data_IF_268541312241
#
_entry.id   IF_268541312241
#
_cell.length_a   1.000
_cell.length_b   1.000
_cell.length_c   1.000
_cell.angle_alpha   90.00
_cell.angle_beta   90.00
_cell.angle_gamma   90.00
#
_symmetry.space_group_name_H-M   'P 1'
#
loop_
_entity.id
_entity.type
_entity.pdbx_description
1 polymer ?
#
# COMPACT_ATOMS: atom_id res chain seq x y z
N UNK A 1 -4.28 26.13 16.17
CA UNK A 1 -6.08 25.99 16.76
C UNK A 1 -6.72 25.20 15.89
N UNK A 2 -7.14 23.55 16.07
CA UNK A 2 -7.75 22.76 15.15
C UNK A 2 -8.96 23.62 14.71
N UNK A 3 -9.52 23.94 13.93
CA UNK A 3 -10.79 23.92 13.40
C UNK A 3 -11.23 22.33 13.05
N UNK A 4 -12.20 21.56 14.30
CA UNK A 4 -12.72 20.44 14.44
C UNK A 4 -13.80 19.73 13.27
N UNK A 5 -13.93 20.58 12.44
CA UNK A 5 -14.93 20.42 11.37
C UNK A 5 -13.73 19.72 10.30
N UNK A 6 -12.71 19.82 9.88
CA UNK A 6 -11.18 19.70 9.12
C UNK A 6 -11.28 17.88 9.30
N UNK A 7 -10.91 17.54 10.33
CA UNK A 7 -10.40 16.04 10.62
C UNK A 7 -11.96 15.02 11.09
N UNK A 8 -11.70 14.11 10.68
CA UNK A 8 -12.76 12.99 11.68
C UNK A 8 -11.94 12.81 12.66
N UNK A 9 -12.65 12.51 13.74
CA UNK A 9 -11.85 11.83 15.12
C UNK A 9 -11.04 10.57 14.71
N UNK A 10 -9.95 10.74 15.45
CA UNK A 10 -8.90 9.35 15.46
C UNK A 10 -9.76 7.98 15.48
N UNK A 11 -9.88 7.35 14.77
CA UNK A 11 -9.79 6.00 14.96
C UNK A 11 -8.75 5.10 14.58
N UNK A 12 -8.97 3.86 14.66
CA UNK A 12 -8.13 2.23 14.07
C UNK A 12 -7.66 2.38 12.40
N UNK A 13 -6.86 1.68 12.35
CA UNK A 13 -6.88 1.79 10.45
C UNK A 13 -7.84 0.74 10.16
N UNK A 14 -8.58 0.06 11.01
CA UNK A 14 -9.26 -1.08 10.57
C UNK A 14 -10.95 -0.14 10.49
N UNK A 15 -11.03 0.26 11.29
CA UNK A 15 -12.18 0.99 11.05
C UNK A 15 -12.59 2.22 9.77
N UNK A 16 -11.55 2.30 9.74
CA UNK A 16 -10.85 3.16 8.29
C UNK A 16 -11.87 2.40 6.71
N UNK A 17 -11.02 1.49 6.76
CA UNK A 17 -10.89 0.43 5.94
C UNK A 17 -12.29 -0.32 5.75
N UNK A 18 -12.68 -0.73 7.08
CA UNK A 18 -14.01 -1.35 7.18
C UNK A 18 -15.34 0.21 6.36
N UNK A 19 -15.47 1.21 7.09
CA UNK A 19 -16.49 2.15 6.28
C UNK A 19 -16.16 2.79 5.04
N UNK A 20 -15.10 1.71 4.13
CA UNK A 20 -15.06 1.95 2.70
C UNK A 20 -13.67 3.51 2.59
N UNK A 21 -13.61 4.46 3.33
CA UNK A 21 -12.92 5.30 3.10
C UNK A 21 -14.18 6.98 2.41
N UNK A 22 -15.26 6.55 2.53
CA UNK A 22 -16.33 7.09 1.54
C UNK A 22 -16.07 9.17 1.46
N UNK A 23 -15.80 9.40 2.28
CA UNK A 23 -15.23 10.98 2.56
C UNK A 23 -13.84 11.39 3.22
N UNK A 24 -12.57 10.86 2.82
CA UNK A 24 -11.68 11.04 2.81
C UNK A 24 -11.06 11.20 1.72
N UNK A 25 -10.21 12.02 1.99
CA UNK A 25 -8.97 12.42 0.51
C UNK A 25 -7.82 11.80 1.40
N UNK A 26 -7.29 12.30 2.22
CA UNK A 26 -5.89 11.86 3.14
C UNK A 26 -6.16 10.79 4.44
N UNK A 27 -5.35 10.02 4.19
CA UNK A 27 -5.27 9.18 5.73
C UNK A 27 -3.45 9.95 6.31
N UNK A 28 -3.33 10.01 7.74
CA UNK A 28 -2.59 10.39 8.12
C UNK A 28 -2.39 9.15 9.34
N UNK A 29 -0.90 8.44 9.71
CA UNK A 29 -0.87 7.48 10.79
C UNK A 29 0.14 7.95 12.12
N UNK A 30 -0.34 7.78 13.11
CA UNK A 30 0.64 7.86 13.94
C UNK A 30 2.18 7.64 13.79
N UNK A 31 3.13 8.19 14.08
CA UNK A 31 4.04 8.09 12.87
C UNK A 31 5.01 6.72 13.96
N UNK A 32 4.86 5.49 12.90
CA UNK A 32 5.33 3.91 13.67
C UNK A 32 6.43 3.40 12.29
N UNK A 33 7.05 2.80 12.90
CA UNK A 33 8.10 1.85 12.23
C UNK A 33 6.59 0.94 11.73
N UNK A 34 5.90 -0.20 12.01
CA UNK A 34 4.77 -1.02 11.51
C UNK A 34 3.53 -0.47 11.54
N UNK A 35 3.17 -0.92 10.47
CA UNK A 35 1.14 -0.35 10.88
C UNK A 35 0.81 -1.46 11.11
N UNK A 36 0.13 -1.42 11.71
CA UNK A 36 -1.14 -2.83 12.50
C UNK A 36 -2.83 -2.12 12.16
N UNK A 37 -3.56 -2.71 12.41
CA UNK A 37 -5.09 -2.40 12.11
C UNK A 37 -5.43 -2.19 13.05
N UNK A 38 -4.76 -2.09 14.53
CA UNK A 38 -4.92 -0.77 15.45
C UNK A 38 -4.25 0.00 15.29
N UNK A 39 -3.44 0.53 14.73
CA UNK A 39 -2.80 2.02 14.55
C UNK A 39 -3.49 3.05 14.29
N UNK A 40 -3.33 4.06 15.36
CA UNK A 40 -3.95 5.37 15.12
C UNK A 40 -3.92 5.80 13.64
N UNK A 41 -4.98 6.29 13.06
CA UNK A 41 -5.08 6.91 12.35
C UNK A 41 -6.13 8.38 12.17
N UNK A 42 -5.54 9.21 11.44
CA UNK A 42 -6.25 10.50 11.13
C UNK A 42 -6.90 10.70 9.89
N UNK A 43 -8.20 11.10 9.95
CA UNK A 43 -8.82 11.28 8.21
C UNK A 43 -8.64 12.63 7.51
N UNK A 44 -8.28 13.46 6.68
CA UNK A 44 -8.51 14.92 6.15
C UNK A 44 -9.74 14.94 5.39
N UNK A 45 -10.89 15.34 5.57
CA UNK A 45 -11.84 15.41 4.58
C UNK A 45 -11.66 16.59 3.13
N UNK A 46 -10.84 17.65 3.40
CA UNK A 46 -10.41 18.79 2.98
C UNK A 46 -9.55 18.58 1.41
N UNK A 47 -10.33 19.43 0.43
CA UNK A 47 -9.53 19.09 -0.42
C UNK A 47 -7.75 20.13 -0.86
N UNK A 48 -7.14 19.71 -1.65
CA UNK A 48 -5.62 19.65 -1.54
C UNK A 48 -5.03 21.18 -1.50
N UNK A 49 -5.74 22.20 -1.60
CA UNK A 49 -5.67 23.66 -1.15
C UNK A 49 -4.84 24.00 0.19
N UNK A 50 -5.08 23.32 1.32
CA UNK A 50 -4.78 23.26 2.44
C UNK A 50 -3.86 22.19 2.73
N UNK A 51 -3.34 21.30 1.90
CA UNK A 51 -3.31 20.21 2.57
C UNK A 51 -1.67 20.17 3.15
N UNK A 52 -0.88 21.06 2.12
CA UNK A 52 0.62 20.96 3.05
C UNK A 52 0.77 21.81 4.17
N UNK A 53 -0.13 22.72 4.52
CA UNK A 53 -0.39 23.61 6.02
C UNK A 53 -0.33 22.51 6.78
N UNK A 54 -2.09 21.49 6.61
CA UNK A 54 -2.04 20.71 7.30
C UNK A 54 -1.04 19.14 7.69
N UNK A 55 -0.26 19.20 6.48
CA UNK A 55 0.48 18.13 6.89
C UNK A 55 2.11 18.43 7.76
N UNK A 56 2.21 19.84 7.39
CA UNK A 56 3.20 20.52 8.38
C UNK A 56 3.12 20.35 9.66
N UNK A 57 1.66 20.22 9.99
CA UNK A 57 1.29 20.85 11.44
C UNK A 57 0.62 19.33 11.92
N UNK A 58 0.69 18.18 11.07
CA UNK A 58 0.53 16.84 11.85
C UNK A 58 1.94 15.81 11.72
N UNK A 59 2.86 16.47 11.22
CA UNK A 59 4.12 16.19 11.22
C UNK A 59 4.96 16.10 12.97
N UNK A 60 4.02 17.74 13.11
CA UNK A 60 4.97 18.19 14.04
C UNK A 60 4.09 17.63 15.58
N UNK A 61 2.99 16.92 15.22
CA UNK A 61 2.46 16.51 15.99
C UNK A 61 2.34 14.55 16.22
N UNK A 62 3.58 14.17 15.56
CA UNK A 62 4.03 13.08 15.28
C UNK A 62 3.29 11.77 14.34
N UNK A 63 2.47 12.42 13.64
CA UNK A 63 1.70 11.52 12.45
C UNK A 63 2.85 12.01 11.04
N UNK A 64 2.73 10.78 10.73
CA UNK A 64 2.85 10.65 8.87
C UNK A 64 1.77 10.57 7.60
N UNK A 65 1.96 11.26 6.93
CA UNK A 65 1.29 10.91 5.70
C UNK A 65 1.36 9.57 5.30
N UNK A 66 0.26 8.79 5.20
CA UNK A 66 -0.25 7.24 4.80
C UNK A 66 -0.39 7.23 3.40
N UNK A 67 -1.40 7.16 3.38
CA UNK A 67 -2.61 6.88 1.92
C UNK A 67 -3.39 7.97 1.49
N UNK A 68 -3.68 8.16 0.50
CA UNK A 68 -4.93 8.17 -0.06
C UNK A 68 -6.13 7.45 0.29
N UNK A 69 -7.36 7.71 0.13
CA UNK A 69 -8.35 6.84 0.15
C UNK A 69 -8.26 5.81 -1.17
N UNK A 70 -8.59 6.78 -2.42
CA UNK A 70 -8.01 5.83 -3.70
C UNK A 70 -6.97 5.06 -3.49
N UNK A 71 -5.51 5.28 -2.88
CA UNK A 71 -4.54 4.40 -2.55
C UNK A 71 -4.94 2.99 -1.85
N UNK A 72 -5.81 3.16 -1.13
CA UNK A 72 -6.43 2.11 -0.63
C UNK A 72 -7.25 1.37 -0.93
N UNK A 73 -7.99 2.06 -1.65
CA UNK A 73 -8.82 1.37 -2.58
C UNK A 73 -8.22 0.36 -3.54
N UNK A 74 -7.15 0.61 -4.15
CA UNK A 74 -6.42 0.23 -4.93
C UNK A 74 -5.59 -0.93 -4.16
N UNK A 75 -5.05 -0.87 -2.98
CA UNK A 75 -4.77 -2.04 -2.00
C UNK A 75 -5.25 -3.20 -1.83
N UNK A 76 -6.70 -2.57 -1.49
CA UNK A 76 -7.42 -3.55 -1.02
C UNK A 76 -8.15 -4.49 -2.36
N UNK A 77 -8.12 -3.86 -3.63
CA UNK A 77 -8.88 -4.52 -4.90
C UNK A 77 -7.29 -5.23 -5.53
N UNK A 78 -6.28 -4.82 -5.34
CA UNK A 78 -5.14 -5.82 -5.45
C UNK A 78 -5.16 -6.86 -4.72
N UNK A 79 -5.10 -6.66 -3.48
CA UNK A 79 -5.13 -8.32 -2.52
C UNK A 79 -6.52 -8.84 -2.80
N UNK A 80 -7.45 -8.31 -3.21
CA UNK A 80 -9.06 -9.33 -3.93
C UNK A 80 -8.50 -10.28 -4.87
N UNK A 81 -7.66 -9.26 -6.22
CA UNK A 81 -7.53 -10.00 -7.18
C UNK A 81 -6.48 -11.06 -7.33
N UNK A 82 -5.47 -10.79 -6.02
CA UNK A 82 -4.18 -12.09 -5.52
C UNK A 82 -4.73 -13.30 -4.53
N UNK A 83 -6.07 -12.69 -3.68
CA UNK A 83 -6.66 -13.62 -2.77
C UNK A 83 -7.86 -13.46 -2.50
N UNK A 84 -8.90 -14.03 -3.08
CA UNK A 84 -9.66 -13.81 -2.74
C UNK A 84 -10.55 -13.44 -0.98
N UNK A 85 -10.48 -14.57 -0.39
CA UNK A 85 -10.56 -15.27 1.18
C UNK A 85 -9.21 -14.60 1.68
N UNK A 86 -8.79 -13.57 1.79
CA UNK A 86 -7.57 -12.92 2.43
C UNK A 86 -7.92 -12.62 3.85
N UNK A 87 -6.99 -12.96 4.80
CA UNK A 87 -7.07 -12.16 5.88
C UNK A 87 -6.86 -11.25 6.68
N UNK A 88 -7.04 -10.69 7.93
CA UNK A 88 -6.35 -9.57 8.13
C UNK A 88 -4.89 -9.68 8.80
N UNK A 89 -4.14 -10.59 8.29
CA UNK A 89 -2.73 -10.73 8.59
C UNK A 89 -2.42 -10.39 6.94
N UNK A 90 -2.82 -10.50 5.97
CA UNK A 90 -2.57 -10.46 4.33
C UNK A 90 -2.26 -8.52 4.09
N UNK A 91 -3.84 -8.50 4.40
CA UNK A 91 -4.08 -7.16 4.45
C UNK A 91 -3.08 -5.96 5.22
N UNK A 92 -2.66 -6.30 6.57
CA UNK A 92 -1.61 -5.53 7.48
C UNK A 92 0.15 -5.78 6.68
N UNK A 93 0.03 -7.27 6.26
CA UNK A 93 1.64 -7.39 5.27
C UNK A 93 1.70 -6.01 4.00
N UNK A 94 0.16 -6.55 3.01
CA UNK A 94 0.03 -5.09 1.86
C UNK A 94 0.47 -4.11 2.19
N UNK A 95 -0.54 -2.91 3.43
CA UNK A 95 -0.33 -2.07 3.99
C UNK A 95 1.45 -1.83 4.51
N UNK A 96 1.99 -2.82 5.31
CA UNK A 96 2.98 -2.33 5.48
C UNK A 96 4.14 -2.22 4.61
N UNK A 97 3.63 -3.02 3.39
CA UNK A 97 4.88 -2.99 1.75
C UNK A 97 4.46 -2.01 1.24
N UNK A 98 3.41 -1.31 1.27
CA UNK A 98 3.26 0.50 0.68
C UNK A 98 3.78 1.06 1.61
N UNK A 99 3.69 0.82 3.17
CA UNK A 99 4.41 2.13 4.17
C UNK A 99 5.80 2.27 3.79
N UNK A 100 6.03 0.99 3.97
CA UNK A 100 7.78 1.08 3.76
C UNK A 100 8.50 1.36 2.60
N UNK A 101 7.22 1.10 1.78
CA UNK A 101 8.69 1.06 0.11
C UNK A 101 8.08 2.50 -0.76
N UNK A 102 7.02 2.82 -0.31
CA UNK A 102 6.36 4.23 -1.11
C UNK A 102 6.29 4.21 -2.29
N UNK A 103 5.78 3.01 -2.98
CA UNK A 103 5.59 3.19 -4.57
C UNK A 103 4.86 1.79 -4.48
N UNK A 104 3.63 2.30 -5.78
CA UNK A 104 2.89 1.31 -6.37
C UNK A 104 3.91 -0.31 -7.22
N UNK A 105 3.17 -0.98 -7.01
CA UNK A 105 4.00 -2.64 -7.16
C UNK A 105 2.84 -2.42 -8.57
N UNK A 106 3.55 -2.61 -9.62
CA UNK A 106 3.44 -3.83 -10.80
C UNK A 106 3.80 -4.71 -10.51
N UNK A 107 2.98 -6.23 -10.69
CA UNK A 107 3.03 -7.74 -9.45
C UNK A 107 4.03 -8.37 -10.78
N UNK A 108 4.35 -8.27 -11.68
CA UNK A 108 5.16 -9.55 -12.01
C UNK A 108 6.60 -9.41 -11.57
N UNK A 109 7.22 -8.64 -10.80
CA UNK A 109 8.89 -8.72 -9.98
C UNK A 109 8.79 -9.64 -9.00
N UNK A 110 7.27 -10.34 -8.21
CA UNK A 110 7.72 -11.19 -7.01
C UNK A 110 7.82 -12.35 -7.28
N UNK A 111 7.62 -13.20 -8.78
CA UNK A 111 7.88 -14.31 -8.57
C UNK A 111 9.08 -14.70 -9.75
N UNK A 112 10.40 -14.40 -8.61
CA UNK A 112 11.44 -15.15 -9.52
C UNK A 112 12.34 -15.39 -8.00
N UNK A 113 12.54 -16.68 -7.28
CA UNK A 113 13.52 -17.33 -6.65
C UNK A 113 14.94 -16.99 -7.39
N UNK A 114 15.57 -16.14 -6.92
CA UNK A 114 17.33 -16.03 -7.14
C UNK A 114 18.17 -17.51 -7.40
N UNK A 115 17.85 -17.80 -8.77
CA UNK A 115 19.06 -18.82 -9.04
C UNK A 115 20.62 -17.80 -8.79
N UNK A 116 21.87 -19.20 -8.07
CA UNK A 116 22.60 -18.06 -8.17
C UNK A 116 23.30 -18.56 -9.30
N UNK A 117 23.86 -17.30 -10.18
CA UNK A 117 24.37 -17.45 -11.31
C UNK A 117 26.39 -17.66 -10.50
N UNK A 118 26.43 -18.95 -10.34
CA UNK A 118 27.80 -19.18 -9.88
C UNK A 118 27.90 -20.65 -9.86
N UNK A 119 27.84 -21.46 -11.08
CA UNK A 119 28.58 -22.64 -11.36
C UNK A 119 28.65 -23.19 -12.92
N UNK A 120 29.17 -23.38 -13.60
CA UNK A 120 29.50 -23.65 -14.78
C UNK A 120 29.36 -25.27 -15.00
N UNK A 121 29.06 -25.43 -15.67
CA UNK A 121 30.20 -26.63 -16.79
C UNK A 121 28.41 -27.49 -17.87
N UNK A 122 28.64 -28.14 -19.02
CA UNK A 122 28.25 -27.84 -20.32
C UNK A 122 27.83 -29.28 -21.01
N UNK A 123 27.77 -29.14 -22.21
CA UNK A 123 26.61 -29.99 -23.07
C UNK A 123 24.78 -29.57 -23.14
N UNK A 124 24.43 -29.60 -23.74
CA UNK A 124 24.45 -30.19 -25.34
C UNK A 124 23.63 -29.12 -26.18
N UNK A 125 23.89 -28.88 -27.74
CA UNK A 125 24.01 -28.81 -28.41
C UNK A 125 22.24 -29.18 -28.96
N UNK A 126 21.73 -28.41 -30.10
CA UNK A 126 20.51 -28.58 -31.14
C UNK A 126 19.28 -28.69 -30.50
N UNK A 127 17.98 -28.22 -31.30
CA UNK A 127 17.99 -27.72 -32.71
C UNK A 127 16.77 -26.87 -32.75
N UNK A 128 17.28 -26.24 -33.57
CA UNK A 128 15.81 -25.17 -34.38
C UNK A 128 14.60 -25.90 -35.18
N UNK A 129 13.85 -25.02 -34.67
CA UNK A 129 12.85 -26.32 -35.36
C UNK A 129 12.15 -24.46 -36.08
N UNK A 130 11.93 -24.82 -37.60
CA UNK A 130 11.19 -24.12 -38.42
C UNK A 130 9.53 -24.39 -38.37
N UNK A 131 9.14 -23.02 -38.29
CA UNK A 131 7.55 -23.34 -38.34
C UNK A 131 7.16 -23.82 -39.76
N UNK A 132 6.43 -24.18 -40.62
CA UNK A 132 5.81 -24.61 -41.23
C UNK A 132 4.36 -25.21 -41.22
N UNK A 133 3.43 -24.67 -41.09
CA UNK A 133 1.90 -25.28 -41.08
C UNK A 133 1.08 -25.39 -42.57
N UNK A 134 1.24 -26.30 -43.35
CA UNK A 134 -0.01 -26.52 -43.86
C UNK A 134 -0.59 -27.79 -44.23
#
# INVERSE_FOLDING_TARGET
>A
MFTRDKFRKIKRLKCFLEEKSQHCQWLFILDTEELNLNSLCLALREDLNEFHEYTEQLKNNGFREFLSSARLENIVENLQKQKFDYTDSDLTLALNFYWKNNAFIDLECIASPSIPRGARHPLAREKRFNWSLR
#
